data_IF_972565056509
#
_entry.id   IF_972565056509
#
_cell.length_a   1.000
_cell.length_b   1.000
_cell.length_c   1.000
_cell.angle_alpha   90.00
_cell.angle_beta   90.00
_cell.angle_gamma   90.00
#
_symmetry.space_group_name_H-M   'P 1'
#
loop_
_entity.id
_entity.type
_entity.pdbx_description
1 polymer ?
#
# COMPACT_ATOMS: atom_id res chain seq x y z
N UNK A 1 -13.38 -6.74 -10.82
CA UNK A 1 -13.24 -7.03 -9.33
C UNK A 1 -13.34 -5.55 -8.72
N UNK A 2 -13.79 -5.55 -7.47
CA UNK A 2 -14.15 -4.51 -6.66
C UNK A 2 -13.50 -4.08 -5.76
N UNK A 3 -13.45 -2.55 -5.28
CA UNK A 3 -11.72 -1.91 -4.45
C UNK A 3 -11.91 -3.04 -3.40
N UNK A 4 -12.73 -2.96 -2.75
CA UNK A 4 -12.36 -3.97 -1.56
C UNK A 4 -12.12 -5.52 -2.06
N UNK A 5 -12.18 -5.99 -2.88
CA UNK A 5 -11.20 -7.33 -3.67
C UNK A 5 -10.04 -6.90 -3.60
N UNK A 6 -9.91 -6.00 -4.47
CA UNK A 6 -8.22 -5.37 -4.54
C UNK A 6 -7.71 -5.61 -3.19
N UNK A 7 -7.73 -4.48 -1.96
CA UNK A 7 -7.82 -4.10 -0.57
C UNK A 7 -7.23 -5.81 -0.48
N UNK A 8 -8.06 -6.56 -0.23
CA UNK A 8 -7.65 -8.28 0.02
C UNK A 8 -6.47 -8.96 -0.68
N UNK A 9 -6.58 -8.68 -1.65
CA UNK A 9 -5.58 -9.15 -2.54
C UNK A 9 -4.19 -8.38 -2.45
N UNK A 10 -4.33 -7.46 -2.48
CA UNK A 10 -3.22 -6.49 -1.78
C UNK A 10 -2.09 -7.30 -0.15
N UNK A 11 -3.58 -7.34 0.94
CA UNK A 11 -2.98 -7.79 1.93
C UNK A 11 -2.48 -9.21 1.62
N UNK A 12 -3.18 -9.86 1.28
CA UNK A 12 -2.79 -11.82 0.87
C UNK A 12 -1.47 -11.54 0.08
N UNK A 13 -0.92 -10.84 -1.17
CA UNK A 13 0.23 -10.76 -1.33
C UNK A 13 1.27 -10.13 -0.70
N UNK A 14 1.13 -9.21 0.53
CA UNK A 14 1.64 -8.65 1.22
C UNK A 14 1.90 -9.81 2.17
N UNK A 15 1.05 -10.47 2.53
CA UNK A 15 1.13 -11.91 3.52
C UNK A 15 2.20 -12.93 2.86
N UNK A 16 2.17 -12.96 1.66
CA UNK A 16 2.72 -14.04 0.77
C UNK A 16 4.64 -13.92 0.71
N UNK A 17 5.12 -14.99 1.07
CA UNK A 17 6.90 -15.03 0.69
C UNK A 17 6.62 -14.43 -0.72
N UNK A 18 7.71 -13.91 -0.81
CA UNK A 18 8.05 -13.81 -2.12
C UNK A 18 7.60 -12.63 -3.00
N UNK A 19 7.35 -12.03 -4.00
CA UNK A 19 6.89 -11.24 -4.58
C UNK A 19 6.15 -11.48 -6.07
N UNK A 20 5.84 -12.69 -6.47
CA UNK A 20 5.01 -13.45 -7.49
C UNK A 20 3.99 -12.75 -7.27
N UNK A 21 3.19 -12.81 -6.26
CA UNK A 21 1.66 -12.59 -6.06
C UNK A 21 1.68 -10.62 -6.32
N UNK A 22 2.59 -9.77 -6.74
CA UNK A 22 2.45 -8.72 -6.78
C UNK A 22 1.56 -8.49 -8.40
N UNK A 23 1.54 -9.66 -9.29
CA UNK A 23 0.84 -9.60 -10.54
C UNK A 23 -0.04 -9.76 -10.71
N UNK A 24 -1.05 -10.28 -9.28
CA UNK A 24 -2.51 -10.48 -9.13
C UNK A 24 -2.86 -9.01 -8.15
N UNK A 25 -2.08 -7.93 -8.14
CA UNK A 25 -2.29 -6.60 -7.76
C UNK A 25 -2.39 -5.44 -8.26
N UNK A 26 -0.89 -5.49 -8.89
CA UNK A 26 -0.67 -4.58 -9.73
C UNK A 26 -0.10 -4.82 -11.39
N UNK A 27 -0.65 -3.85 -12.33
CA UNK A 27 -0.18 -4.16 -13.60
C UNK A 27 1.50 -4.18 -13.54
N UNK A 28 2.46 -4.82 -14.95
CA UNK A 28 3.49 -4.99 -15.51
C UNK A 28 4.28 -3.44 -15.27
N UNK A 29 3.45 -2.46 -15.56
CA UNK A 29 4.45 -1.17 -15.89
C UNK A 29 3.70 -0.27 -14.44
N UNK A 30 3.48 -0.61 -13.69
CA UNK A 30 2.43 0.17 -12.22
C UNK A 30 3.69 1.03 -11.73
N UNK A 31 2.97 1.94 -11.45
CA UNK A 31 3.84 3.37 -9.80
C UNK A 31 3.43 3.09 -9.27
N UNK A 32 4.61 3.44 -7.97
CA UNK A 32 3.98 3.10 -6.51
C UNK A 32 4.71 3.98 -6.02
N UNK A 33 4.15 5.08 -5.45
CA UNK A 33 4.78 5.94 -4.52
C UNK A 33 4.36 6.03 -3.17
N UNK A 34 5.93 5.99 -2.51
CA UNK A 34 5.50 5.68 -1.14
C UNK A 34 5.26 7.32 0.05
N UNK A 35 5.24 8.09 -0.77
CA UNK A 35 4.47 9.69 -0.26
C UNK A 35 4.19 10.35 -1.22
N UNK A 36 3.55 11.76 -1.14
CA UNK A 36 4.07 12.50 -1.94
C UNK A 36 4.78 13.27 -2.77
N UNK A 37 5.83 13.42 -1.71
CA UNK A 37 7.75 13.68 -2.48
C UNK A 37 8.57 12.87 -2.57
N UNK A 38 7.91 11.65 -2.73
CA UNK A 38 8.71 10.49 -3.13
C UNK A 38 8.65 10.31 -4.83
N UNK A 39 10.22 9.85 -5.35
CA UNK A 39 10.32 9.31 -6.91
C UNK A 39 8.83 8.15 -6.95
N UNK A 40 8.35 7.89 -8.12
CA UNK A 40 7.68 6.29 -8.41
C UNK A 40 8.89 5.41 -8.30
N UNK A 41 8.42 4.46 -7.79
CA UNK A 41 8.79 3.00 -8.21
C UNK A 41 8.14 2.42 -9.22
N UNK A 42 8.58 2.18 -10.58
CA UNK A 42 8.15 1.60 -11.65
C UNK A 42 8.49 0.26 -11.97
N UNK A 43 6.99 -0.45 -11.97
CA UNK A 43 7.14 -2.25 -12.91
C UNK A 43 7.45 -2.87 -11.31
N UNK A 44 7.10 -3.91 -11.94
CA UNK A 44 6.69 -5.40 -11.18
C UNK A 44 8.07 -5.69 -9.89
N UNK A 45 9.14 -5.81 -10.88
CA UNK A 45 10.53 -6.21 -9.99
C UNK A 45 11.19 -4.99 -9.36
N UNK A 46 10.86 -3.81 -9.49
CA UNK A 46 11.40 -2.52 -8.65
C UNK A 46 10.37 -2.68 -7.66
N UNK A 47 8.78 -3.09 -7.90
CA UNK A 47 8.20 -2.69 -6.43
C UNK A 47 8.13 -4.17 -5.61
N UNK A 48 8.57 -5.22 -6.30
CA UNK A 48 9.24 -6.62 -5.81
C UNK A 48 10.17 -6.48 -4.60
N UNK A 49 11.48 -5.36 -5.40
CA UNK A 49 12.83 -5.09 -4.41
C UNK A 49 11.95 -4.73 -3.02
N UNK A 50 11.15 -3.39 -3.78
CA UNK A 50 11.27 -2.62 -1.88
C UNK A 50 10.53 -3.29 -1.48
N UNK A 51 9.59 -4.07 -1.34
CA UNK A 51 8.17 -5.19 -0.94
C UNK A 51 9.74 -5.66 0.12
N UNK A 52 10.14 -6.30 -0.69
CA UNK A 52 11.06 -7.41 0.06
C UNK A 52 12.61 -6.47 0.88
N UNK A 53 12.80 -5.18 0.91
CA UNK A 53 12.91 -4.57 1.87
C UNK A 53 12.29 -4.04 2.97
N UNK A 54 10.95 -3.44 2.83
CA UNK A 54 10.30 -3.25 3.67
C UNK A 54 9.56 -4.32 4.96
N UNK A 55 9.45 -5.48 4.41
CA UNK A 55 8.71 -6.74 5.20
C UNK A 55 10.07 -7.61 5.82
N UNK A 56 9.52 -7.35 7.27
CA UNK A 56 10.14 -8.39 8.13
C UNK A 56 10.23 -9.65 8.01
N UNK A 57 9.65 -9.99 7.03
CA UNK A 57 10.04 -11.43 6.78
C UNK A 57 8.37 -12.24 6.93
N UNK A 58 8.44 -13.89 6.41
CA UNK A 58 7.47 -14.09 6.46
C UNK A 58 6.32 -14.61 7.78
N UNK A 59 7.49 -14.60 8.89
CA UNK A 59 6.38 -14.54 10.18
C UNK A 59 6.33 -12.85 10.95
N UNK A 60 6.14 -12.04 9.56
CA UNK A 60 5.32 -10.34 10.28
C UNK A 60 3.85 -10.78 10.56
N UNK A 61 3.82 -10.71 11.63
CA UNK A 61 2.54 -10.49 12.78
C UNK A 61 1.45 -8.89 12.51
N UNK A 62 0.90 -8.66 11.69
CA UNK A 62 -0.01 -7.88 11.65
C UNK A 62 -1.18 -8.06 11.41
N UNK A 63 -2.38 -7.09 11.89
CA UNK A 63 -3.44 -6.28 11.13
C UNK A 63 -3.80 -5.20 10.11
N UNK A 64 -4.81 -5.45 9.35
CA UNK A 64 -4.71 -4.77 8.42
C UNK A 64 -6.58 -3.96 8.07
N UNK A 65 -6.72 -3.22 8.84
CA UNK A 65 -8.24 -2.37 8.64
C UNK A 65 -8.33 -1.44 7.34
N UNK A 66 -9.50 -1.75 6.02
CA UNK A 66 -9.69 -0.73 5.55
C UNK A 66 -11.29 -0.37 5.14
N UNK A 67 -10.76 0.97 4.60
CA UNK A 67 -12.56 1.58 4.15
C UNK A 67 -11.94 2.15 3.22
N UNK A 68 -12.83 2.21 1.98
CA UNK A 68 -12.86 2.53 1.06
C UNK A 68 -13.51 4.14 1.13
N UNK A 69 -12.92 5.23 1.35
CA UNK A 69 -13.65 6.36 1.39
C UNK A 69 -14.55 6.92 0.45
N UNK A 70 -14.02 7.01 -1.15
CA UNK A 70 -14.62 7.32 -1.95
C UNK A 70 -13.52 6.76 -3.54
N UNK A 71 -15.07 6.69 -4.67
CA UNK A 71 -14.62 6.03 -5.83
C UNK A 71 -15.03 6.65 -6.71
N UNK A 72 -14.42 7.14 -8.24
CA UNK A 72 -14.94 7.93 -8.79
C UNK A 72 -14.03 7.52 -10.19
N UNK A 73 -14.37 7.08 -11.29
CA UNK A 73 -14.47 6.24 -12.45
C UNK A 73 -13.29 5.29 -11.72
N UNK A 74 -11.93 5.20 -12.61
CA UNK A 74 -11.11 4.24 -12.41
C UNK A 74 -10.60 4.35 -10.87
N UNK A 75 -10.23 5.32 -10.17
CA UNK A 75 -9.79 6.14 -9.34
C UNK A 75 -10.90 5.49 -7.80
N UNK A 76 -9.76 4.92 -6.82
CA UNK A 76 -10.45 4.90 -5.19
C UNK A 76 -9.22 5.52 -4.11
N UNK A 77 -9.97 5.99 -2.86
CA UNK A 77 -9.08 6.07 -1.85
C UNK A 77 -9.66 5.31 -0.87
N UNK A 78 -8.68 4.97 -0.39
CA UNK A 78 -8.67 3.72 0.65
C UNK A 78 -7.91 4.02 1.76
N UNK A 79 -8.90 4.32 2.76
CA UNK A 79 -8.22 4.73 4.46
C UNK A 79 -7.77 3.27 5.06
N UNK A 80 -6.97 2.88 5.63
CA UNK A 80 -6.22 1.99 6.21
C UNK A 80 -5.43 2.34 7.40
N UNK A 81 -5.66 1.16 8.06
CA UNK A 81 -5.08 1.19 9.77
C UNK A 81 -4.42 0.07 9.70
N UNK A 82 -2.78 0.09 9.49
CA UNK A 82 -2.13 -1.45 9.90
C UNK A 82 -1.45 -1.18 11.59
N UNK A 83 -1.44 -2.61 12.26
CA UNK A 83 -0.79 -2.63 13.61
C UNK A 83 -0.09 -3.89 13.42
N UNK A 84 1.14 -3.77 13.51
CA UNK A 84 1.96 -4.61 13.33
C UNK A 84 2.49 -4.96 15.08
N UNK A 85 2.64 -6.58 15.57
CA UNK A 85 2.25 -7.16 16.99
C UNK A 85 3.68 -6.74 17.37
N UNK A 86 5.01 -6.62 16.99
CA UNK A 86 6.34 -6.61 17.28
C UNK A 86 7.13 -7.81 17.52
N UNK A 87 7.75 -7.80 18.47
CA UNK A 87 8.65 -6.66 18.74
C UNK A 87 9.65 -5.95 17.77
N UNK A 88 9.42 -4.26 18.01
CA UNK A 88 8.54 -3.40 18.62
C UNK A 88 7.14 -3.33 17.85
N UNK A 89 5.86 -2.74 18.84
CA UNK A 89 4.59 -2.58 18.33
C UNK A 89 4.68 -1.76 17.58
N UNK A 90 4.07 -1.34 16.27
CA UNK A 90 3.80 -0.11 15.35
C UNK A 90 2.46 -0.24 14.86
N UNK A 91 2.51 1.03 14.34
CA UNK A 91 0.89 0.85 13.76
C UNK A 91 1.01 2.30 12.60
N UNK A 92 0.83 1.61 11.76
CA UNK A 92 0.08 3.12 10.53
C UNK A 92 -1.14 3.33 10.45
N UNK A 93 -1.58 4.87 10.22
CA UNK A 93 -2.76 5.18 9.83
C UNK A 93 -2.39 5.76 8.47
N UNK A 94 -3.21 4.96 7.37
CA UNK A 94 -2.50 5.21 5.94
C UNK A 94 -3.45 6.06 4.86
N UNK A 95 -3.38 6.75 4.18
CA UNK A 95 -4.41 6.93 2.91
C UNK A 95 -3.70 6.29 1.97
N UNK A 96 -4.52 5.50 0.64
CA UNK A 96 -4.07 4.91 -0.40
C UNK A 96 -4.78 6.29 -1.53
N UNK A 97 -4.13 6.71 -2.83
CA UNK A 97 -4.64 6.82 -3.23
C UNK A 97 -4.63 6.10 -4.78
N UNK A 98 -5.66 5.08 -5.56
CA UNK A 98 -5.64 3.92 -5.95
C UNK A 98 -6.02 4.21 -7.17
N UNK A 99 -5.27 4.14 -8.81
CA UNK A 99 -6.20 4.14 -10.13
C UNK A 99 -5.72 2.76 -10.69
N UNK A 100 -7.03 2.24 -10.99
CA UNK A 100 -7.07 0.80 -11.90
C UNK A 100 -7.34 1.10 -13.66
N UNK A 101 -6.71 0.07 -14.04
CA UNK A 101 -6.48 -0.25 -15.09
C UNK A 101 -7.92 -0.90 -15.77
N UNK A 102 -8.26 -1.11 -16.75
CA UNK A 102 -9.16 -1.64 -17.41
C UNK A 102 -9.23 -3.54 -16.90
N UNK A 103 -8.16 -3.69 -16.72
CA UNK A 103 -8.25 -5.43 -16.75
C UNK A 103 -8.55 -5.17 -14.93
N UNK A 104 -8.55 -4.08 -14.16
CA UNK A 104 -8.83 -3.72 -12.73
C UNK A 104 -7.61 -4.03 -11.74
N UNK A 105 -6.48 -4.37 -12.50
CA UNK A 105 -4.93 -4.04 -11.78
C UNK A 105 -4.49 -2.77 -11.38
N UNK A 106 -4.07 -2.43 -10.47
CA UNK A 106 -3.13 -1.12 -10.16
C UNK A 106 -2.82 -0.76 -11.02
N UNK A 107 -2.35 0.25 -11.57
CA UNK A 107 -1.88 1.08 -12.68
C UNK A 107 -0.64 2.27 -11.86
N UNK A 108 -1.39 2.97 -10.79
CA UNK A 108 -0.95 3.93 -10.42
C UNK A 108 -1.43 3.70 -8.60
N UNK A 109 -0.63 3.63 -7.72
CA UNK A 109 -0.48 3.72 -6.27
C UNK A 109 0.32 4.61 -5.38
N UNK A 110 -0.38 5.24 -4.70
CA UNK A 110 0.49 6.28 -3.96
C UNK A 110 -0.34 6.17 -2.26
N UNK A 111 0.57 6.10 -1.63
CA UNK A 111 0.21 5.93 -0.09
C UNK A 111 1.04 7.22 0.84
N UNK A 112 0.11 7.31 1.65
CA UNK A 112 0.19 8.66 2.66
C UNK A 112 0.42 7.79 4.00
N UNK A 113 1.46 7.62 4.72
CA UNK A 113 1.41 6.68 5.86
C UNK A 113 1.51 7.64 7.01
N UNK A 114 0.68 7.43 8.12
CA UNK A 114 1.20 7.90 9.55
C UNK A 114 1.30 7.50 10.27
N UNK A 115 2.78 7.61 11.55
CA UNK A 115 2.47 6.84 12.15
C UNK A 115 2.55 7.76 13.70
N UNK A 116 1.89 7.27 15.11
CA UNK A 116 1.66 8.14 15.91
C UNK A 116 2.61 8.76 16.19
N UNK A 117 2.56 10.02 16.71
CA UNK A 117 3.56 10.49 17.36
C UNK A 117 4.47 12.06 16.32
N UNK A 118 3.83 11.73 14.86
CA UNK A 118 4.66 12.32 13.61
C UNK A 118 3.33 13.79 13.35
N UNK A 119 4.58 14.50 13.94
CA UNK A 119 4.21 16.11 13.48
C UNK A 119 3.61 16.11 11.83
N UNK A 120 2.69 16.52 11.48
CA UNK A 120 2.06 17.18 10.15
C UNK A 120 1.94 18.46 9.77
N UNK A 121 1.94 19.00 10.71
CA UNK A 121 1.93 20.72 11.04
C UNK A 121 3.03 21.09 10.76
N UNK A 122 3.30 22.66 10.05
CA UNK A 122 4.13 23.33 9.52
C UNK A 122 4.68 23.67 10.70
N UNK A 123 6.34 23.81 10.96
CA UNK A 123 6.71 24.14 11.69
C UNK A 123 6.59 25.47 12.48
N UNK A 124 6.37 26.64 13.38
CA UNK A 124 6.23 27.82 13.47
C UNK A 124 7.49 28.43 13.45
N UNK A 125 7.19 29.64 13.13
CA UNK A 125 8.55 30.37 13.09
C UNK A 125 8.38 31.58 14.24
#
# INVERSE_FOLDING_TARGET
MTTPEWVKRYEAAWRTPGTEALRDVFAPGAAYRQSPYHESIVGLDAIGAMWDRERAGPDEDFTLDAEVVAETGDTAVVRVAVRYAGPPVREYRDLWVVRFGSDGLCVDFEEWPFHPGQSITAPRE
#
